data_IF_335501480532
#
_entry.id   IF_335501480532
#
_cell.length_a   1.000
_cell.length_b   1.000
_cell.length_c   1.000
_cell.angle_alpha   90.00
_cell.angle_beta   90.00
_cell.angle_gamma   90.00
#
_symmetry.space_group_name_H-M   'P 1'
#
loop_
_entity.id
_entity.type
_entity.pdbx_description
1 polymer ?
#
# COMPACT_ATOMS: atom_id res chain seq x y z
N UNK A 1 15.56 -5.53 -12.15
CA UNK A 1 15.68 -4.33 -11.44
C UNK A 1 15.76 -4.82 -9.69
N UNK A 2 16.49 -4.66 -8.53
CA UNK A 2 15.78 -4.71 -7.25
C UNK A 2 14.78 -3.60 -6.92
N UNK A 3 13.93 -4.09 -6.44
CA UNK A 3 12.36 -2.39 -5.60
C UNK A 3 12.70 -2.32 -4.46
N UNK A 4 13.15 -0.83 -4.13
CA UNK A 4 13.27 -0.01 -3.00
C UNK A 4 11.72 -0.40 -2.45
N UNK A 5 12.04 -0.86 -1.02
CA UNK A 5 10.81 -0.85 -0.26
C UNK A 5 9.92 0.27 -0.15
N UNK A 6 9.07 0.87 -0.49
CA UNK A 6 8.38 1.82 0.03
C UNK A 6 7.75 2.16 0.78
N UNK A 7 7.37 3.19 1.87
CA UNK A 7 6.81 3.60 2.78
C UNK A 7 5.41 3.64 2.59
N UNK A 8 4.12 2.76 3.28
CA UNK A 8 2.76 2.88 2.83
C UNK A 8 1.75 3.58 3.38
N UNK A 9 1.81 4.74 3.34
CA UNK A 9 1.79 6.30 3.53
C UNK A 9 1.22 6.81 2.25
N UNK A 10 0.57 7.97 2.21
CA UNK A 10 0.14 8.77 1.20
C UNK A 10 1.50 9.59 0.33
N UNK A 11 1.55 9.34 -0.49
CA UNK A 11 3.19 9.96 -1.39
C UNK A 11 2.83 11.78 -1.72
N UNK A 12 3.03 12.29 -1.39
CA UNK A 12 3.58 13.61 -1.23
C UNK A 12 3.89 14.57 -2.61
N UNK A 13 4.59 13.71 -2.99
CA UNK A 13 5.33 14.08 -4.74
C UNK A 13 4.72 13.68 -5.54
N UNK A 14 3.59 14.63 -6.11
CA UNK A 14 2.46 14.49 -7.30
C UNK A 14 3.06 13.48 -8.64
N UNK A 15 4.11 13.83 -9.20
CA UNK A 15 5.00 12.70 -10.53
C UNK A 15 4.99 11.42 -9.94
N UNK A 16 5.17 11.59 -8.76
CA UNK A 16 5.66 9.86 -8.33
C UNK A 16 4.42 9.16 -7.84
N UNK A 17 3.01 9.62 -7.16
CA UNK A 17 2.38 9.03 -7.21
C UNK A 17 1.47 8.84 -8.43
N UNK A 18 1.42 10.13 -9.42
CA UNK A 18 0.59 9.21 -10.82
C UNK A 18 1.45 8.04 -11.20
N UNK A 19 2.74 8.49 -11.27
CA UNK A 19 3.55 7.08 -12.06
C UNK A 19 3.28 5.64 -11.42
N UNK A 20 3.56 5.94 -9.71
CA UNK A 20 3.03 4.91 -8.66
C UNK A 20 1.30 4.49 -9.39
N UNK A 21 0.48 5.05 -9.58
CA UNK A 21 -0.96 5.07 -9.34
C UNK A 21 -1.10 4.18 -10.88
N UNK A 22 -0.69 4.55 -11.89
CA UNK A 22 -0.72 3.89 -13.19
C UNK A 22 -0.44 2.69 -13.18
N UNK A 23 0.78 2.36 -12.49
CA UNK A 23 1.64 0.93 -11.98
C UNK A 23 0.59 0.12 -11.40
N UNK A 24 0.45 0.34 -10.14
CA UNK A 24 -0.39 -0.63 -9.29
C UNK A 24 -1.62 -0.47 -9.71
N UNK A 25 -2.54 0.43 -10.36
CA UNK A 25 -3.64 0.07 -11.00
C UNK A 25 -3.39 -0.90 -11.79
N UNK A 26 -2.86 -1.61 -12.78
CA UNK A 26 -2.42 -1.92 -13.70
C UNK A 26 -2.58 -3.60 -13.21
N UNK A 27 -1.75 -3.60 -12.21
CA UNK A 27 -1.38 -4.77 -11.66
C UNK A 27 -2.19 -5.39 -10.53
N UNK A 28 -2.77 -4.31 -9.83
CA UNK A 28 -4.10 -5.01 -9.45
C UNK A 28 -5.16 -4.99 -10.18
N UNK A 29 -5.26 -4.84 -11.21
CA UNK A 29 -6.76 -5.34 -12.47
C UNK A 29 -6.04 -6.83 -12.92
N UNK A 30 -5.35 -6.91 -13.06
CA UNK A 30 -4.34 -8.01 -13.48
C UNK A 30 -4.58 -8.97 -12.16
N UNK A 31 -4.34 -9.00 -10.97
CA UNK A 31 -4.57 -9.41 -10.08
C UNK A 31 -6.17 -10.26 -9.78
N UNK A 32 -7.16 -9.28 -9.81
CA UNK A 32 -8.32 -9.66 -9.87
C UNK A 32 -8.64 -10.02 -11.03
N UNK A 33 -8.04 -9.94 -12.22
CA UNK A 33 -8.26 -11.07 -13.05
C UNK A 33 -7.67 -12.53 -12.68
N UNK A 34 -6.63 -12.59 -12.52
CA UNK A 34 -6.29 -14.13 -12.02
C UNK A 34 -6.94 -14.36 -10.78
N UNK A 35 -6.93 -13.98 -9.61
CA UNK A 35 -8.02 -14.33 -8.86
C UNK A 35 -9.23 -14.84 -9.04
N UNK A 36 -9.84 -14.17 -10.23
CA UNK A 36 -11.25 -14.53 -10.56
C UNK A 36 -11.47 -15.79 -11.45
N UNK A 37 -10.22 -16.15 -12.33
CA UNK A 37 -10.20 -17.33 -13.17
C UNK A 37 -9.19 -18.51 -12.41
N UNK A 38 -8.07 -18.17 -11.90
CA UNK A 38 -7.55 -19.33 -10.96
C UNK A 38 -8.24 -19.67 -9.54
N UNK A 39 -9.17 -19.06 -9.10
CA UNK A 39 -9.47 -19.04 -7.89
C UNK A 39 -10.99 -19.40 -8.00
N UNK A 40 -12.12 -19.53 -9.14
CA UNK A 40 -13.21 -20.22 -9.26
C UNK A 40 -14.08 -18.78 -8.26
N UNK A 41 -13.93 -17.72 -8.57
CA UNK A 41 -14.34 -16.88 -7.46
C UNK A 41 -14.90 -15.35 -8.26
N UNK A 42 -15.91 -15.22 -8.16
CA UNK A 42 -16.86 -13.28 -8.35
C UNK A 42 -16.12 -12.68 -7.92
N UNK A 43 -15.17 -11.88 -8.30
CA UNK A 43 -14.03 -10.92 -8.43
C UNK A 43 -14.26 -9.55 -9.28
N UNK A 44 -14.61 -8.47 -8.59
CA UNK A 44 -14.57 -7.12 -9.52
C UNK A 44 -13.86 -6.10 -8.75
N UNK A 45 -13.20 -4.76 -9.73
CA UNK A 45 -12.71 -3.78 -8.52
C UNK A 45 -13.01 -2.28 -9.50
N UNK A 46 -13.26 -1.53 -8.61
CA UNK A 46 -13.81 -0.12 -9.32
C UNK A 46 -12.58 0.48 -7.96
N UNK A 47 -11.76 1.22 -9.64
CA UNK A 47 -11.03 2.44 -8.89
C UNK A 47 -10.99 3.64 -9.34
N UNK A 48 -11.52 4.48 -8.13
CA UNK A 48 -11.73 6.13 -7.99
C UNK A 48 -9.85 6.56 -8.05
N UNK A 49 -9.29 7.80 -8.90
CA UNK A 49 -8.51 8.24 -9.21
C UNK A 49 -8.76 10.10 -9.57
N UNK A 50 -8.16 10.72 -9.04
CA UNK A 50 -8.43 11.84 -8.81
C UNK A 50 -8.27 12.99 -10.09
N UNK A 51 -7.23 11.80 -11.06
CA UNK A 51 -6.83 12.08 -12.10
C UNK A 51 -7.76 11.86 -13.52
N UNK A 52 -8.62 11.01 -13.02
CA UNK A 52 -9.40 10.83 -14.14
C UNK A 52 -10.75 10.90 -13.98
N UNK A 53 -11.59 11.33 -14.69
CA UNK A 53 -13.10 11.72 -15.02
C UNK A 53 -14.10 10.21 -14.48
N UNK A 54 -13.83 9.13 -15.35
CA UNK A 54 -14.07 7.87 -14.91
C UNK A 54 -13.76 6.98 -14.03
N UNK A 55 -13.85 6.47 -13.06
CA UNK A 55 -13.37 4.64 -12.54
C UNK A 55 -13.45 3.67 -13.64
N UNK A 56 -12.18 3.27 -13.09
CA UNK A 56 -11.55 2.33 -13.97
C UNK A 56 -12.15 1.12 -13.58
N UNK A 57 -12.99 0.40 -14.10
CA UNK A 57 -13.83 -1.07 -13.88
C UNK A 57 -13.59 -2.21 -14.16
N UNK A 58 -13.35 -3.29 -13.21
CA UNK A 58 -12.90 -4.65 -14.11
C UNK A 58 -14.12 -5.75 -13.15
N UNK A 59 -14.73 -6.57 -13.96
CA UNK A 59 -14.19 -6.87 -15.62
C UNK A 59 -14.56 -6.03 -16.67
N UNK A 60 -16.28 -5.91 -16.21
CA UNK A 60 -16.84 -4.96 -17.17
C UNK A 60 -17.98 -4.04 -16.42
N UNK A 61 -18.19 -2.94 -16.80
CA UNK A 61 -19.41 -2.35 -15.63
C UNK A 61 -20.79 -2.73 -15.15
N UNK A 62 -21.07 -3.84 -15.98
CA UNK A 62 -22.43 -4.95 -16.16
C UNK A 62 -22.00 -5.67 -14.79
N UNK A 63 -21.44 -6.63 -14.97
CA UNK A 63 -20.37 -7.92 -14.92
C UNK A 63 -20.03 -7.17 -12.75
N UNK A 64 -19.54 -6.05 -12.92
CA UNK A 64 -18.83 -5.53 -11.85
C UNK A 64 -20.53 -5.33 -10.83
N UNK A 65 -21.52 -4.88 -11.56
CA UNK A 65 -22.41 -4.27 -10.79
C UNK A 65 -23.26 -5.34 -10.21
N UNK A 66 -23.59 -6.77 -11.14
CA UNK A 66 -24.06 -7.96 -10.64
C UNK A 66 -23.00 -8.22 -9.30
N UNK A 67 -21.82 -8.70 -9.73
CA UNK A 67 -20.99 -8.81 -8.47
C UNK A 67 -21.14 -8.49 -7.31
N UNK A 68 -21.41 -7.00 -7.38
CA UNK A 68 -22.02 -5.99 -6.13
C UNK A 68 -23.33 -6.52 -5.63
N UNK A 69 -24.43 -6.87 -6.59
CA UNK A 69 -25.37 -7.00 -5.91
C UNK A 69 -25.24 -8.42 -4.91
N UNK A 70 -24.90 -9.90 -5.82
CA UNK A 70 -24.66 -10.41 -5.35
C UNK A 70 -23.95 -10.40 -3.91
N UNK A 71 -23.21 -9.72 -3.89
CA UNK A 71 -22.21 -9.36 -2.53
C UNK A 71 -23.34 -8.66 -1.56
N UNK A 72 -23.88 -7.95 -1.69
CA UNK A 72 -25.13 -7.01 -0.95
C UNK A 72 -26.10 -8.28 0.00
N UNK A 73 -26.67 -8.84 -1.50
CA UNK A 73 -27.69 -9.76 -1.18
C UNK A 73 -27.24 -11.04 -0.38
N UNK A 74 -25.77 -11.23 -0.27
CA UNK A 74 -25.79 -12.00 0.77
C UNK A 74 -25.26 -11.90 2.08
N UNK A 75 -25.64 -10.66 2.53
CA UNK A 75 -24.85 -9.86 3.65
C UNK A 75 -23.62 -9.68 3.67
N UNK A 76 -22.93 -9.71 2.84
CA UNK A 76 -21.85 -9.28 2.90
C UNK A 76 -21.23 -7.66 3.63
N UNK A 77 -20.08 -8.08 4.55
CA UNK A 77 -19.90 -7.10 5.58
C UNK A 77 -18.81 -6.45 4.85
N UNK A 78 -19.01 -5.35 4.99
CA UNK A 78 -17.09 -4.56 4.85
C UNK A 78 -16.52 -5.29 5.17
N UNK A 79 -15.44 -5.46 4.53
CA UNK A 79 -13.76 -6.26 5.27
C UNK A 79 -13.43 -4.58 6.24
N UNK A 80 -13.25 -4.86 7.93
CA UNK A 80 -13.49 -4.08 8.66
C UNK A 80 -11.92 -2.79 8.30
N UNK A 81 -12.42 -2.28 7.32
CA UNK A 81 -11.23 -1.19 7.35
C UNK A 81 -10.83 -0.39 8.80
N UNK A 82 -9.20 -0.72 8.97
CA UNK A 82 -9.13 -0.67 9.99
C UNK A 82 -8.61 -1.88 11.09
N UNK A 83 -8.50 -3.09 11.05
CA UNK A 83 -8.06 -3.69 11.73
C UNK A 83 -6.62 -4.36 10.94
N UNK A 84 -5.64 -3.51 11.63
CA UNK A 84 -4.05 -4.55 10.91
C UNK A 84 -4.08 -5.68 10.54
N UNK A 85 -4.11 -5.89 9.77
CA UNK A 85 -4.17 -7.79 8.90
C UNK A 85 -2.94 -8.62 10.34
N UNK A 86 -2.81 -9.26 9.69
CA UNK A 86 -1.21 -10.11 10.84
C UNK A 86 -0.11 -9.61 9.65
N UNK A 87 -0.57 -9.31 8.58
CA UNK A 87 0.37 -8.66 7.66
C UNK A 87 1.01 -6.99 7.70
N UNK A 88 -0.36 -6.62 8.00
CA UNK A 88 -0.04 -5.06 8.83
C UNK A 88 0.77 -4.67 10.03
N UNK A 89 0.55 -5.68 11.04
CA UNK A 89 1.24 -5.48 12.23
C UNK A 89 2.73 -5.88 12.03
N UNK A 90 3.07 -7.38 11.24
CA UNK A 90 4.59 -7.21 11.21
C UNK A 90 4.97 -6.36 10.12
N UNK A 91 4.40 -5.71 9.49
CA UNK A 91 5.10 -4.55 8.98
C UNK A 91 5.34 -3.21 10.23
N UNK A 92 4.59 -2.92 10.88
CA UNK A 92 4.22 -2.00 11.30
C UNK A 92 5.51 -2.15 13.07
N UNK A 93 5.38 -3.44 13.24
CA UNK A 93 6.68 -4.13 14.08
C UNK A 93 8.21 -3.80 13.42
N UNK A 94 8.07 -4.00 12.01
CA UNK A 94 9.78 -3.90 11.33
C UNK A 94 10.18 -2.09 11.21
N UNK A 95 8.73 -1.30 11.35
CA UNK A 95 8.98 -0.41 11.35
C UNK A 95 9.81 0.21 12.51
N UNK A 96 8.78 0.00 13.62
CA UNK A 96 9.22 0.89 14.74
C UNK A 96 10.79 -0.03 15.20
N UNK A 97 11.41 -1.10 14.83
CA UNK A 97 12.57 -1.40 15.14
C UNK A 97 13.37 -0.99 14.11
N UNK A 98 13.44 -0.75 12.79
CA UNK A 98 14.46 0.19 12.25
C UNK A 98 14.09 1.61 12.71
N UNK A 99 13.60 1.96 13.01
CA UNK A 99 13.44 3.63 14.21
C UNK A 99 14.49 3.63 15.14
N UNK A 100 13.92 2.62 15.96
CA UNK A 100 14.81 2.35 17.51
C UNK A 100 16.62 1.87 16.65
N UNK A 101 16.67 1.57 15.96
CA UNK A 101 18.10 1.03 15.00
C UNK A 101 18.59 2.75 14.59
N UNK A 102 17.90 3.38 13.91
CA UNK A 102 18.48 4.91 13.53
C UNK A 102 18.62 5.87 14.74
N UNK A 103 17.75 5.82 15.50
CA UNK A 103 17.75 6.55 16.93
C UNK A 103 19.25 5.95 17.30
N UNK A 104 19.48 5.26 17.62
CA UNK A 104 20.58 4.52 18.48
C UNK A 104 21.98 5.07 17.72
N UNK A 105 21.84 4.66 15.99
CA UNK A 105 22.73 4.92 15.22
C UNK A 105 23.10 7.06 15.44
N UNK A 106 22.67 7.89 15.45
CA UNK A 106 22.02 8.80 15.69
C UNK A 106 22.87 9.46 16.75
N UNK A 107 22.25 8.61 18.06
CA UNK A 107 22.78 8.99 19.35
C UNK A 107 24.49 8.77 19.18
N UNK A 108 24.85 7.58 18.46
CA UNK A 108 26.51 7.67 18.64
C UNK A 108 27.22 8.24 18.18
N UNK A 109 26.78 8.60 16.77
CA UNK A 109 27.34 9.48 16.01
C UNK A 109 27.16 11.18 16.49
N UNK A 110 26.38 11.38 17.43
CA UNK A 110 26.40 12.84 18.52
C UNK A 110 27.77 12.85 19.28
N UNK A 111 27.59 11.45 20.11
CA UNK A 111 28.85 11.46 20.72
C UNK A 111 30.13 11.07 20.40
N UNK A 112 30.22 11.00 19.11
CA UNK A 112 31.69 10.48 18.01
C UNK A 112 31.55 11.99 18.01
N UNK A 113 30.82 13.18 17.39
CA UNK A 113 30.99 14.40 17.06
C UNK A 113 31.29 15.09 18.60
N UNK A 114 30.46 14.79 19.74
CA UNK A 114 31.45 15.82 20.88
C UNK A 114 32.63 15.80 21.10
N UNK A 115 33.02 14.36 21.18
CA UNK A 115 34.46 13.65 21.37
C UNK A 115 35.05 14.56 20.55
N UNK A 116 35.47 14.58 19.40
CA UNK A 116 35.98 15.25 18.18
C UNK A 116 35.99 16.68 18.72
N UNK A 117 34.79 17.00 18.64
CA UNK A 117 34.68 18.64 19.42
C UNK A 117 35.46 19.09 20.25
N UNK A 118 35.62 18.04 21.32
CA UNK A 118 36.49 18.40 22.69
C UNK A 118 38.11 18.08 22.30
N UNK A 119 38.34 17.60 21.14
CA UNK A 119 40.26 17.48 20.56
C UNK A 119 40.00 18.33 19.67
N UNK A 120 39.53 19.26 19.00
CA UNK A 120 39.66 20.07 18.57
C UNK A 120 39.96 21.57 18.80
N UNK A 121 39.67 20.98 20.53
CA UNK A 121 39.60 22.90 21.10
C UNK A 121 40.95 22.84 22.03
#
# INVERSE_FOLDING_TARGET
MATRKVKLAFMTKDATRKASLKKRKRGLIKKVDELSTLGDADACTTIFSPSENEPEVCPCPLDTQEVIMKFVACGGTKAKDGKPTKFFRKSLIKAESQLRKQQRENHHKELINLMYGCLVG
#
